data_IF_303358374804
#
_entry.id   IF_303358374804
#
_cell.length_a   1.000
_cell.length_b   1.000
_cell.length_c   1.000
_cell.angle_alpha   90.00
_cell.angle_beta   90.00
_cell.angle_gamma   90.00
#
_symmetry.space_group_name_H-M   'P 1'
#
loop_
_entity.id
_entity.type
_entity.pdbx_description
1 polymer ?
#
# COMPACT_ATOMS: atom_id res chain seq x y z
N UNK A 1 -6.79 28.43 8.36
CA UNK A 1 -6.84 27.92 6.89
C UNK A 1 -7.29 28.08 6.23
N UNK A 2 -6.41 28.35 5.03
CA UNK A 2 -6.52 29.27 3.36
C UNK A 2 -7.57 28.14 3.03
N UNK A 3 -8.26 29.17 2.16
CA UNK A 3 -9.99 28.76 1.37
C UNK A 3 -9.48 27.28 0.58
N UNK A 4 -8.11 27.29 -0.16
CA UNK A 4 -7.35 26.37 -0.95
C UNK A 4 -7.27 24.61 -0.44
N UNK A 5 -7.16 25.44 1.17
CA UNK A 5 -6.56 24.01 2.02
C UNK A 5 -7.56 23.28 2.33
N UNK A 6 -9.21 24.22 2.60
CA UNK A 6 -10.22 24.05 3.36
C UNK A 6 -10.78 23.25 1.96
N UNK A 7 -11.21 23.66 0.63
CA UNK A 7 -11.49 22.97 -0.34
C UNK A 7 -10.78 21.54 -0.79
N UNK A 8 -9.72 21.58 -0.74
CA UNK A 8 -8.85 20.48 -0.39
C UNK A 8 -9.21 19.56 0.22
N UNK A 9 -8.98 19.69 1.70
CA UNK A 9 -9.42 18.50 3.01
C UNK A 9 -10.90 18.00 3.04
N UNK A 10 -12.00 19.16 2.29
CA UNK A 10 -13.38 18.91 1.68
C UNK A 10 -13.58 17.81 0.94
N UNK A 11 -12.70 17.87 -0.22
CA UNK A 11 -12.60 16.96 -1.29
C UNK A 11 -12.63 15.68 -1.12
N UNK A 12 -11.27 15.51 -0.39
CA UNK A 12 -10.44 14.37 -0.02
C UNK A 12 -11.42 13.64 0.68
N UNK A 13 -11.91 14.11 1.84
CA UNK A 13 -12.42 13.84 2.79
C UNK A 13 -13.71 13.27 2.41
N UNK A 14 -14.15 14.06 1.50
CA UNK A 14 -15.49 13.55 0.75
C UNK A 14 -15.77 12.49 -0.03
N UNK A 15 -14.41 12.50 -1.00
CA UNK A 15 -13.66 11.22 -1.83
C UNK A 15 -13.51 9.93 -0.97
N UNK A 16 -13.13 9.81 0.30
CA UNK A 16 -13.09 8.62 1.05
C UNK A 16 -14.07 8.24 1.97
N UNK A 17 -14.75 9.49 2.25
CA UNK A 17 -16.55 8.75 2.49
C UNK A 17 -17.36 8.33 1.19
N UNK A 18 -17.26 9.40 -0.10
CA UNK A 18 -18.07 8.16 -1.15
C UNK A 18 -17.48 6.58 -1.04
N UNK A 19 -15.78 6.62 -1.08
CA UNK A 19 -15.06 5.25 -1.48
C UNK A 19 -15.84 4.23 -0.12
N UNK A 20 -15.78 4.33 0.60
CA UNK A 20 -16.25 3.79 1.75
C UNK A 20 -17.84 3.23 1.88
N UNK A 21 -18.67 4.22 1.04
CA UNK A 21 -20.02 4.16 0.77
C UNK A 21 -19.98 3.04 -0.42
N UNK A 22 -19.40 3.04 -1.19
CA UNK A 22 -18.95 2.47 -2.67
C UNK A 22 -18.57 0.77 -1.98
N UNK A 23 -17.52 0.57 -1.48
CA UNK A 23 -16.78 -0.55 -1.18
C UNK A 23 -18.00 -0.91 -0.37
N UNK A 24 -18.66 -0.45 0.73
CA UNK A 24 -20.14 -1.28 1.49
C UNK A 24 -21.05 -1.70 0.52
N UNK A 25 -21.43 -0.80 -0.66
CA UNK A 25 -22.58 -1.22 -0.97
C UNK A 25 -22.28 -2.53 -2.32
N UNK A 26 -20.73 -2.32 -2.85
CA UNK A 26 -20.14 -3.26 -3.86
C UNK A 26 -19.41 -4.55 -3.27
N UNK A 27 -19.47 -4.51 -1.69
CA UNK A 27 -18.71 -5.53 -1.07
C UNK A 27 -18.23 -7.04 -1.86
N UNK A 28 -19.70 -7.28 -2.25
CA UNK A 28 -19.41 -8.86 -2.61
C UNK A 28 -18.44 -8.84 -4.02
N UNK A 29 -18.04 -7.65 -4.52
CA UNK A 29 -17.47 -7.33 -5.77
C UNK A 29 -16.35 -6.48 -5.45
N UNK A 30 -15.63 -6.81 -3.90
CA UNK A 30 -14.59 -5.38 -4.10
C UNK A 30 -13.81 -7.03 -3.72
N UNK A 31 -12.52 -6.89 -4.43
CA UNK A 31 -11.18 -7.97 -3.61
C UNK A 31 -10.71 -8.14 -2.75
N UNK A 32 -10.93 -6.26 -2.23
CA UNK A 32 -10.30 -5.99 -1.16
C UNK A 32 -10.91 -6.68 -0.14
N UNK A 33 -11.64 -7.26 -0.31
CA UNK A 33 -13.34 -7.34 1.18
C UNK A 33 -13.63 -9.15 1.01
N UNK A 34 -12.45 -9.42 0.01
CA UNK A 34 -12.84 -10.89 -0.06
C UNK A 34 -11.92 -11.76 1.26
N UNK A 35 -12.88 -13.08 1.33
CA UNK A 35 -11.50 -13.77 1.96
C UNK A 35 -10.33 -14.33 1.82
N UNK A 36 -10.61 -14.58 0.18
CA UNK A 36 -9.27 -14.72 -0.54
C UNK A 36 -7.95 -14.13 -0.30
N UNK A 37 -8.59 -12.14 -0.40
CA UNK A 37 -7.36 -11.69 0.27
C UNK A 37 -7.00 -11.29 1.35
N UNK A 38 -7.98 -11.82 2.17
CA UNK A 38 -7.14 -11.74 4.00
C UNK A 38 -6.38 -13.31 3.96
N UNK A 39 -6.68 -14.14 3.21
CA UNK A 39 -6.05 -15.90 3.28
C UNK A 39 -4.98 -14.80 2.02
N UNK A 40 -4.86 -14.63 1.57
CA UNK A 40 -3.02 -13.76 1.01
C UNK A 40 -2.57 -12.95 1.53
N UNK A 41 -3.05 -12.08 2.60
CA UNK A 41 -2.36 -11.31 3.25
C UNK A 41 -2.16 -12.24 4.32
N UNK A 42 -2.51 -13.23 4.99
CA UNK A 42 -2.56 -13.98 6.10
C UNK A 42 -1.14 -14.79 5.99
N UNK A 43 -0.69 -15.08 4.82
CA UNK A 43 0.59 -16.20 4.74
C UNK A 43 2.14 -16.12 5.41
N UNK A 44 2.16 -16.85 5.97
CA UNK A 44 2.99 -16.43 6.97
C UNK A 44 4.61 -15.83 6.84
N UNK A 45 4.86 -15.86 5.80
CA UNK A 45 6.08 -15.24 5.15
C UNK A 45 5.40 -13.64 5.11
N UNK A 46 4.50 -13.29 4.35
CA UNK A 46 4.22 -12.26 4.29
C UNK A 46 3.96 -11.20 5.63
N UNK A 47 3.13 -12.17 7.12
CA UNK A 47 2.98 -11.93 8.14
C UNK A 47 3.92 -11.48 8.90
N UNK A 48 5.02 -12.27 8.91
CA UNK A 48 6.60 -12.31 9.51
C UNK A 48 7.45 -11.00 8.40
N UNK A 49 7.48 -10.77 7.58
CA UNK A 49 7.45 -9.89 6.75
C UNK A 49 7.31 -8.63 7.00
N UNK A 50 5.76 -8.54 7.21
CA UNK A 50 5.63 -6.90 7.77
C UNK A 50 5.65 -6.80 9.26
N UNK A 51 5.59 -8.07 10.00
CA UNK A 51 6.26 -7.75 11.87
C UNK A 51 7.70 -7.11 11.58
N UNK A 52 8.62 -7.61 10.73
CA UNK A 52 9.71 -6.89 11.12
C UNK A 52 10.14 -6.06 10.19
N UNK A 53 9.44 -5.12 9.28
CA UNK A 53 9.14 -4.16 8.49
C UNK A 53 8.27 -2.78 9.19
N UNK A 54 7.19 -3.42 10.29
CA UNK A 54 6.59 -2.42 11.67
C UNK A 54 7.99 -2.57 12.34
N UNK A 55 8.27 -2.95 13.31
CA UNK A 55 9.29 -3.24 13.78
C UNK A 55 10.48 -2.39 14.07
N UNK A 56 10.66 -2.82 12.50
CA UNK A 56 12.18 -1.93 12.15
C UNK A 56 11.72 -0.26 12.14
N UNK A 57 10.21 0.25 10.95
CA UNK A 57 9.86 1.56 10.68
C UNK A 57 9.59 1.90 12.17
N UNK A 58 8.93 1.43 13.20
CA UNK A 58 8.74 2.29 14.03
C UNK A 58 9.61 2.12 14.95
N UNK A 59 10.10 1.41 15.02
CA UNK A 59 11.71 1.52 15.72
C UNK A 59 12.75 2.46 15.53
N UNK A 60 12.21 2.37 14.44
CA UNK A 60 13.57 4.28 13.93
C UNK A 60 13.07 5.35 13.62
N UNK A 61 11.51 5.45 13.38
CA UNK A 61 10.37 7.07 13.11
C UNK A 61 11.06 7.65 14.15
N UNK A 62 11.15 7.35 15.30
CA UNK A 62 11.41 8.73 16.70
C UNK A 62 13.15 8.97 16.41
N UNK A 63 14.13 8.48 15.59
CA UNK A 63 15.34 9.04 15.35
C UNK A 63 15.47 9.02 13.79
N UNK A 64 14.59 9.69 13.23
CA UNK A 64 15.05 10.49 12.28
C UNK A 64 15.12 11.71 12.25
N UNK A 65 14.84 12.23 13.17
CA UNK A 65 14.71 13.68 13.70
C UNK A 65 13.71 14.69 12.92
N UNK A 66 12.57 14.21 12.43
CA UNK A 66 11.55 14.56 11.88
C UNK A 66 10.52 14.32 12.43
N UNK A 67 9.97 15.92 13.36
CA UNK A 67 9.53 16.13 14.63
C UNK A 67 7.97 15.41 13.86
N UNK A 68 7.57 15.20 12.55
CA UNK A 68 5.92 15.00 12.19
C UNK A 68 6.17 13.02 12.05
N UNK A 69 7.20 12.64 12.50
CA UNK A 69 6.97 11.20 12.52
C UNK A 69 7.39 10.54 14.34
N UNK A 70 6.47 9.73 14.45
CA UNK A 70 6.78 8.94 15.50
C UNK A 70 5.97 7.59 15.59
N UNK A 71 5.95 6.58 16.38
CA UNK A 71 5.72 5.17 16.39
C UNK A 71 4.22 5.13 16.65
N UNK A 72 3.78 6.21 16.30
CA UNK A 72 2.19 5.95 15.83
C UNK A 72 1.39 5.99 14.48
N UNK A 73 2.01 7.17 13.95
CA UNK A 73 2.04 7.06 12.10
C UNK A 73 2.84 6.41 11.55
N UNK A 74 3.82 5.90 12.05
CA UNK A 74 4.77 4.91 11.73
C UNK A 74 3.97 3.39 11.56
N UNK A 75 3.64 3.35 12.67
CA UNK A 75 2.85 1.65 12.85
C UNK A 75 1.24 2.19 11.84
N UNK A 76 0.55 2.84 12.31
CA UNK A 76 -0.74 2.86 11.53
C UNK A 76 -0.50 2.80 9.94
N UNK A 77 0.31 3.92 9.35
CA UNK A 77 0.60 3.43 8.17
C UNK A 77 1.30 2.41 7.47
N UNK A 78 1.84 2.12 8.10
CA UNK A 78 2.45 0.35 7.76
C UNK A 78 1.89 -0.62 7.70
N UNK A 79 0.52 -0.49 8.85
CA UNK A 79 -0.56 -1.37 8.85
C UNK A 79 -1.46 -1.15 7.51
N UNK A 80 -1.99 0.01 7.26
CA UNK A 80 -2.68 0.34 5.99
C UNK A 80 -1.73 -0.11 4.82
N UNK A 81 -0.69 0.16 4.72
CA UNK A 81 0.04 0.14 3.34
C UNK A 81 0.07 -1.52 2.89
N UNK A 82 0.14 -2.58 4.40
CA UNK A 82 -0.29 -3.95 4.34
C UNK A 82 -0.90 -4.27 3.85
N UNK A 83 -2.11 -3.50 4.40
CA UNK A 83 -3.26 -4.19 3.83
C UNK A 83 -4.03 -3.93 3.10
N UNK A 84 -3.79 -2.96 2.47
CA UNK A 84 -4.20 -1.76 0.78
C UNK A 84 -3.22 -2.00 -0.31
N UNK A 85 -1.74 -1.97 -0.19
CA UNK A 85 -0.72 -1.41 -1.53
C UNK A 85 -1.25 -2.69 -2.38
N UNK A 86 -1.09 -4.00 -1.88
CA UNK A 86 -1.48 -5.12 -2.52
C UNK A 86 -2.59 -5.29 -3.65
N UNK A 87 -3.42 -4.88 -2.56
CA UNK A 87 -5.03 -4.72 -3.28
C UNK A 87 -4.71 -3.36 -4.82
N UNK A 88 -4.57 -2.59 -4.20
CA UNK A 88 -4.51 -0.84 -5.31
C UNK A 88 -3.36 -1.33 -6.11
N UNK A 89 -1.93 -1.79 -6.51
CA UNK A 89 -1.14 -2.30 -7.26
C UNK A 89 -2.35 -3.64 -8.15
N UNK A 90 -2.82 -4.37 -7.20
CA UNK A 90 -3.35 -5.49 -7.72
C UNK A 90 -4.29 -5.33 -9.02
N UNK A 91 -5.12 -4.07 -7.99
CA UNK A 91 -6.26 -3.40 -9.20
C UNK A 91 -6.27 -2.51 -10.41
N UNK A 92 -4.79 -2.03 -10.60
CA UNK A 92 -3.92 -1.39 -11.63
C UNK A 92 -3.45 -2.09 -12.56
N UNK A 93 -2.59 -2.88 -11.79
CA UNK A 93 -1.82 -4.06 -12.52
C UNK A 93 -3.10 -4.96 -13.47
N UNK A 94 -4.20 -5.40 -13.45
CA UNK A 94 -4.91 -6.03 -13.81
C UNK A 94 -6.16 -5.28 -14.99
N UNK A 95 -5.94 -3.77 -14.22
CA UNK A 95 -6.63 -2.71 -15.16
C UNK A 95 -5.61 -2.47 -16.59
N UNK A 96 -4.28 -2.89 -16.80
CA UNK A 96 -3.35 -2.65 -17.77
C UNK A 96 -3.49 -3.60 -18.20
N UNK A 97 -2.95 -4.93 -17.54
CA UNK A 97 -3.25 -6.29 -18.37
C UNK A 97 -4.11 -6.79 -19.21
N UNK A 98 -5.64 -6.37 -18.73
CA UNK A 98 -6.67 -7.08 -19.53
C UNK A 98 -7.11 -5.64 -20.99
N UNK A 99 -6.24 -4.97 -20.86
CA UNK A 99 -5.95 -4.15 -21.92
C UNK A 99 -5.39 -4.61 -22.61
N UNK A 100 -3.92 -5.28 -22.82
CA UNK A 100 -2.92 -5.41 -23.18
C UNK A 100 -3.07 -6.83 -23.54
N UNK A 101 -3.43 -7.78 -23.21
CA UNK A 101 -3.37 -9.28 -23.32
C UNK A 101 -4.74 -10.02 -23.14
N UNK A 102 -6.10 -9.67 -24.18
CA UNK A 102 -7.31 -10.09 -23.52
C UNK A 102 -7.24 -11.51 -24.06
N UNK A 103 -6.44 -12.40 -24.13
CA UNK A 103 -6.17 -13.45 -24.56
C UNK A 103 -5.83 -14.56 -23.33
N UNK A 104 -5.20 -13.88 -22.53
CA UNK A 104 -4.87 -14.36 -20.93
C UNK A 104 -6.33 -14.59 -19.99
N UNK A 105 -7.29 -13.88 -20.54
CA UNK A 105 -8.72 -14.20 -19.66
C UNK A 105 -8.64 -13.76 -18.15
N UNK A 106 -7.90 -12.64 -18.10
CA UNK A 106 -7.88 -11.55 -16.63
C UNK A 106 -8.90 -10.78 -16.93
N UNK A 107 -9.81 -10.94 -16.51
CA UNK A 107 -11.30 -10.02 -16.26
C UNK A 107 -10.78 -8.76 -15.87
N UNK A 108 -11.16 -7.97 -16.41
CA UNK A 108 -10.94 -6.37 -15.95
C UNK A 108 -11.59 -5.90 -14.51
N UNK A 109 -11.06 -5.13 -13.52
CA UNK A 109 -11.26 -4.99 -12.33
C UNK A 109 -13.03 -4.09 -12.48
N UNK A 110 -13.86 -4.04 -11.41
CA UNK A 110 -14.63 -3.13 -11.26
C UNK A 110 -14.37 -1.64 -11.38
N UNK A 111 -15.23 -1.05 -11.70
CA UNK A 111 -15.25 0.62 -11.84
C UNK A 111 -15.10 1.04 -10.21
N UNK A 112 -16.10 -0.36 -9.63
CA UNK A 112 -16.11 0.37 -7.84
C UNK A 112 -14.55 -0.26 -7.28
N UNK A 113 -13.85 -1.51 -8.07
CA UNK A 113 -13.03 -1.79 -7.35
C UNK A 113 -11.25 -0.80 -7.68
N UNK A 114 -11.55 -0.24 -8.83
CA UNK A 114 -10.59 0.80 -8.93
C UNK A 114 -10.67 2.12 -8.49
N UNK A 115 -12.13 2.44 -7.59
CA UNK A 115 -12.32 3.83 -7.50
C UNK A 115 -11.98 3.63 -6.11
N UNK A 116 -12.02 2.57 -5.10
CA UNK A 116 -11.37 2.38 -3.53
C UNK A 116 -9.89 2.09 -3.51
N UNK A 117 -9.70 1.49 -4.93
CA UNK A 117 -8.42 1.14 -5.03
C UNK A 117 -7.13 2.59 -5.05
N UNK A 118 -7.56 3.40 -5.83
CA UNK A 118 -7.82 4.84 -5.56
C UNK A 118 -7.51 5.44 -4.74
N UNK A 119 -8.56 5.16 -3.78
CA UNK A 119 -8.75 5.65 -2.38
C UNK A 119 -7.96 5.76 -1.27
N UNK A 120 -7.68 3.88 -1.35
CA UNK A 120 -6.57 3.21 -0.37
C UNK A 120 -5.37 3.52 -0.43
N UNK A 121 -5.14 3.73 -2.12
CA UNK A 121 -3.88 4.23 -2.01
C UNK A 121 -3.36 5.73 -1.91
N UNK A 122 -4.17 6.63 -1.85
CA UNK A 122 -3.85 8.27 -1.74
C UNK A 122 -4.12 8.13 0.14
N UNK A 123 -5.12 7.35 0.73
CA UNK A 123 -5.52 7.59 2.29
C UNK A 123 -3.70 6.76 2.88
N UNK A 124 -3.62 5.95 2.35
CA UNK A 124 -2.49 5.26 3.23
C UNK A 124 -1.23 5.81 2.77
N UNK A 125 -0.91 6.33 1.35
CA UNK A 125 0.37 7.23 0.82
C UNK A 125 0.48 9.02 1.31
N UNK A 126 -0.67 9.16 1.88
CA UNK A 126 -0.79 10.62 2.39
C UNK A 126 -1.56 10.96 3.33
N UNK A 127 -3.28 10.83 3.25
CA UNK A 127 -4.18 11.61 3.26
C UNK A 127 -3.96 10.93 5.08
N UNK A 128 -4.09 9.84 5.30
CA UNK A 128 -3.88 9.22 6.97
C UNK A 128 -2.88 10.03 7.90
N UNK A 129 -1.56 9.85 7.23
CA UNK A 129 -0.87 10.76 7.75
C UNK A 129 -0.81 12.71 7.92
N UNK A 130 -1.19 13.07 6.81
CA UNK A 130 -1.51 14.03 7.01
C UNK A 130 -2.83 14.65 8.34
N UNK A 131 -3.80 13.84 7.95
CA UNK A 131 -4.76 14.27 8.81
C UNK A 131 -4.81 13.99 10.56
N UNK A 132 -3.43 12.49 10.54
CA UNK A 132 -2.68 12.57 11.96
C UNK A 132 -2.06 14.07 12.37
N UNK A 133 -1.31 14.76 11.73
CA UNK A 133 -0.47 15.74 11.98
C UNK A 133 -1.59 16.88 12.22
N UNK A 134 -2.97 16.89 11.42
CA UNK A 134 -3.75 17.94 11.61
C UNK A 134 -4.20 17.85 13.07
N UNK A 135 -4.38 16.27 13.29
CA UNK A 135 -5.46 16.40 14.77
C UNK A 135 -4.12 16.48 15.58
N UNK A 136 -2.97 15.65 15.71
CA UNK A 136 -1.96 16.04 16.15
C UNK A 136 -1.16 17.25 16.99
N UNK A 137 -1.02 18.24 15.93
CA UNK A 137 -0.15 19.81 15.89
C UNK A 137 -0.89 20.43 15.88
N UNK A 138 -2.30 20.14 15.40
CA UNK A 138 -2.82 21.92 14.71
C UNK A 138 -2.75 22.03 13.27
N UNK A 139 -1.97 22.33 12.78
CA UNK A 139 -1.45 22.10 11.73
C UNK A 139 -1.35 20.89 10.13
N UNK A 140 -1.42 21.64 9.24
CA UNK A 140 -1.18 20.49 8.04
C UNK A 140 -0.03 20.43 7.86
N UNK A 141 0.61 19.27 6.98
CA UNK A 141 2.24 19.34 6.82
C UNK A 141 2.24 20.35 5.36
N UNK A 142 3.35 21.12 5.40
CA UNK A 142 3.91 21.72 4.35
C UNK A 142 4.03 21.24 3.61
N UNK A 143 5.06 20.45 3.69
CA UNK A 143 5.69 19.48 2.74
C UNK A 143 4.22 18.05 1.99
N UNK A 144 3.05 18.63 2.30
CA UNK A 144 2.33 16.85 1.94
C UNK A 144 2.20 16.54 0.33
N UNK A 145 2.58 17.94 -0.39
CA UNK A 145 2.08 17.93 -2.17
C UNK A 145 3.63 16.93 -2.01
N UNK A 146 4.50 17.43 -1.76
CA UNK A 146 5.94 16.46 -1.86
C UNK A 146 5.45 15.04 -1.49
N UNK A 147 5.30 14.94 -0.53
CA UNK A 147 5.13 13.82 0.31
C UNK A 147 4.26 12.36 -0.33
N UNK A 148 2.97 12.92 -1.31
CA UNK A 148 2.24 12.45 -2.29
C UNK A 148 3.04 11.42 -3.19
N UNK A 149 3.89 12.02 -4.09
CA UNK A 149 5.00 11.28 -5.07
C UNK A 149 5.77 10.05 -4.12
N UNK A 150 6.59 10.56 -2.98
CA UNK A 150 7.30 9.67 -2.78
C UNK A 150 6.99 8.57 -1.90
N UNK A 151 5.77 8.56 -1.25
CA UNK A 151 5.06 7.55 -0.36
C UNK A 151 4.30 6.92 -1.36
N UNK A 152 4.01 7.38 -2.61
CA UNK A 152 2.95 6.58 -3.72
C UNK A 152 4.22 5.56 -4.10
N UNK A 153 6.00 5.72 -4.12
CA UNK A 153 6.53 4.92 -4.84
C UNK A 153 7.13 3.73 -3.39
N UNK A 154 6.91 4.00 -2.57
CA UNK A 154 6.91 3.17 -1.03
C UNK A 154 5.70 2.00 -0.72
N UNK A 155 4.58 3.06 -1.48
CA UNK A 155 3.21 1.98 -1.23
C UNK A 155 3.22 0.88 -2.84
N UNK A 156 3.34 1.62 -3.66
CA UNK A 156 3.57 0.52 -4.94
C UNK A 156 4.71 -0.57 -4.68
N UNK A 157 5.74 -0.08 -3.92
CA UNK A 157 6.95 -0.85 -3.90
C UNK A 157 6.63 -2.31 -3.27
N UNK A 158 5.88 -1.91 -2.01
CA UNK A 158 5.51 -2.51 -0.82
C UNK A 158 4.04 -3.32 -1.44
N UNK A 159 3.02 -2.94 -2.60
CA UNK A 159 2.12 -3.58 -3.23
C UNK A 159 2.55 -4.74 -4.01
N UNK A 160 4.09 -4.07 -4.90
CA UNK A 160 4.36 -5.39 -5.79
C UNK A 160 4.85 -6.58 -4.82
N UNK A 161 5.76 -6.05 -3.61
CA UNK A 161 6.65 -7.30 -2.82
C UNK A 161 5.53 -8.24 -2.26
N UNK A 162 4.54 -7.19 -1.20
CA UNK A 162 3.53 -8.55 -1.01
C UNK A 162 2.41 -9.17 -2.17
N UNK A 163 2.50 -8.80 -3.40
CA UNK A 163 2.25 -9.20 -4.40
C UNK A 163 2.83 -10.48 -4.63
N UNK A 164 3.85 -10.39 -4.51
CA UNK A 164 5.05 -11.56 -4.99
C UNK A 164 4.05 -12.73 -4.86
N UNK A 165 4.07 -13.85 -5.35
CA UNK A 165 3.65 -15.20 -5.02
C UNK A 165 4.16 -16.09 -6.02
N UNK A 166 4.08 -17.92 -5.65
CA UNK A 166 5.16 -18.88 -6.29
C UNK A 166 3.81 -19.61 -6.36
N UNK A 167 3.69 -20.49 -7.89
CA UNK A 167 3.37 -21.79 -8.41
C UNK A 167 4.24 -21.98 -8.97
N UNK A 168 3.98 -23.77 -8.56
CA UNK A 168 4.81 -24.99 -9.37
C UNK A 168 5.01 -24.42 -10.84
N UNK A 169 3.52 -24.50 -11.37
CA UNK A 169 3.17 -24.37 -12.77
C UNK A 169 4.05 -23.38 -13.27
N UNK A 170 3.73 -22.45 -12.90
CA UNK A 170 4.45 -20.93 -13.16
C UNK A 170 5.77 -20.19 -12.91
N UNK A 171 6.25 -20.63 -11.53
CA UNK A 171 7.09 -19.91 -10.84
C UNK A 171 6.74 -18.86 -10.09
N UNK A 172 8.22 -17.81 -10.45
CA UNK A 172 7.72 -16.61 -9.48
C UNK A 172 6.92 -15.40 -10.56
N UNK A 173 5.75 -15.16 -9.94
CA UNK A 173 4.95 -13.67 -10.53
C UNK A 173 4.29 -13.24 -9.49
N UNK A 174 3.52 -12.28 -9.76
CA UNK A 174 2.74 -11.81 -9.14
C UNK A 174 0.96 -12.57 -9.26
N UNK A 175 0.92 -12.52 -7.67
CA UNK A 175 -0.48 -12.78 -7.27
C UNK A 175 -2.06 -12.55 -8.49
N UNK A 176 -2.07 -11.13 -8.43
CA UNK A 176 -2.89 -10.27 -9.43
C UNK A 176 -2.60 -10.98 -11.36
N UNK A 177 -1.81 -11.67 -10.76
CA UNK A 177 -1.76 -12.12 -12.70
C UNK A 177 -2.70 -13.35 -12.94
N UNK A 178 -2.99 -13.88 -11.48
CA UNK A 178 -4.26 -15.31 -11.16
C UNK A 178 -5.25 -14.98 -11.69
N UNK A 179 -5.81 -16.34 -12.24
CA UNK A 179 -7.11 -15.81 -13.29
C UNK A 179 -8.20 -15.81 -12.01
N UNK A 180 -7.91 -16.35 -10.88
CA UNK A 180 -8.63 -16.52 -9.48
C UNK A 180 -8.57 -15.86 -8.55
N UNK A 181 -7.69 -14.50 -8.64
CA UNK A 181 -7.26 -13.47 -7.62
C UNK A 181 -8.04 -12.84 -6.97
N UNK A 182 -8.52 -12.76 -5.96
CA UNK A 182 -6.91 -12.66 -4.81
C UNK A 182 -7.26 -14.15 -3.89
N UNK A 183 -7.15 -15.12 -4.41
CA UNK A 183 -7.04 -16.50 -3.74
C UNK A 183 -5.48 -17.44 -4.14
N UNK A 184 -5.42 -17.47 -3.02
CA UNK A 184 -4.22 -18.24 -2.74
C UNK A 184 -3.55 -19.14 -3.79
N UNK A 185 -2.58 -19.18 -4.59
CA UNK A 185 -1.80 -20.25 -5.48
C UNK A 185 -1.78 -21.58 -5.17
N UNK A 186 -0.72 -21.58 -4.24
CA UNK A 186 0.13 -22.39 -3.04
C UNK A 186 0.59 -21.94 -1.82
N UNK A 187 0.41 -22.96 -0.96
CA UNK A 187 1.91 -23.12 0.30
C UNK A 187 2.90 -23.35 -0.17
N UNK A 188 3.98 -22.04 0.84
CA UNK A 188 5.58 -21.83 0.54
C UNK A 188 5.72 -21.29 -0.88
N UNK A 189 7.11 -21.65 -0.49
CA UNK A 189 8.14 -20.68 -2.06
C UNK A 189 8.98 -19.85 -1.31
N UNK A 190 8.41 -19.21 -0.19
CA UNK A 190 9.57 -17.49 0.30
C UNK A 190 10.84 -17.84 0.07
N UNK A 191 11.59 -18.79 -0.35
CA UNK A 191 13.25 -18.83 -0.41
C UNK A 191 13.33 -18.83 -1.92
N UNK A 192 11.97 -19.09 -3.14
CA UNK A 192 11.98 -18.46 -4.26
C UNK A 192 11.96 -17.41 -4.49
N UNK A 193 11.14 -16.47 -3.54
CA UNK A 193 10.81 -15.40 -3.80
C UNK A 193 11.89 -14.18 -3.69
N UNK A 194 12.83 -14.85 -2.32
CA UNK A 194 13.85 -13.48 -1.92
C UNK A 194 14.60 -12.88 -2.64
N UNK A 195 14.80 -12.96 -3.60
CA UNK A 195 15.64 -12.25 -5.00
C UNK A 195 14.82 -11.23 -5.65
N UNK A 196 13.55 -11.93 -5.61
CA UNK A 196 12.66 -10.87 -6.59
C UNK A 196 11.64 -9.84 -5.57
N UNK A 197 11.77 -10.36 -4.19
CA UNK A 197 11.47 -9.06 -3.01
C UNK A 197 13.05 -8.47 -3.17
N UNK A 198 14.03 -8.37 -3.30
CA UNK A 198 14.86 -7.39 -2.77
C UNK A 198 14.97 -5.83 -3.51
N UNK A 199 14.78 -6.01 -4.97
CA UNK A 199 14.55 -4.60 -5.29
C UNK A 199 13.66 -3.97 -4.44
N UNK A 200 12.21 -4.38 -4.03
CA UNK A 200 11.60 -3.45 -3.52
C UNK A 200 11.61 -2.84 -1.64
N UNK A 201 12.69 -4.18 -1.24
CA UNK A 201 12.93 -4.06 -0.30
C UNK A 201 14.11 -3.07 -0.19
N UNK A 202 14.72 -2.86 -1.04
CA UNK A 202 16.45 -1.97 -1.10
C UNK A 202 15.31 -0.12 -1.24
N UNK A 203 14.30 -0.46 -1.68
CA UNK A 203 14.17 0.67 -2.67
C UNK A 203 13.56 1.43 -1.33
N UNK A 204 12.62 0.77 0.03
CA UNK A 204 11.85 1.11 1.24
C UNK A 204 13.49 1.05 2.00
N UNK A 205 14.24 0.37 1.76
CA UNK A 205 15.47 0.52 3.09
C UNK A 205 16.33 1.81 2.20
N UNK A 206 16.52 1.93 1.51
CA UNK A 206 17.28 3.65 1.13
C UNK A 206 16.29 4.39 1.00
N UNK A 207 15.37 4.49 1.19
CA UNK A 207 14.57 5.76 1.40
C UNK A 207 14.75 5.79 2.85
N UNK A 208 14.05 4.90 3.28
CA UNK A 208 14.29 5.59 5.29
C UNK A 208 15.56 5.84 6.04
N UNK A 209 16.58 4.84 4.90
CA UNK A 209 17.77 5.34 5.27
C UNK A 209 18.71 6.34 5.03
N UNK A 210 18.23 7.50 4.27
CA UNK A 210 18.75 8.62 3.54
C UNK A 210 18.41 9.66 4.84
N UNK A 211 16.78 9.56 5.45
CA UNK A 211 16.18 10.15 6.27
C UNK A 211 17.18 10.49 7.64
N UNK A 212 17.48 9.06 7.78
CA UNK A 212 18.51 8.67 9.36
C UNK A 212 19.67 9.00 8.95
N UNK A 213 20.30 8.93 7.65
CA UNK A 213 21.41 9.60 7.23
C UNK A 213 21.97 11.29 7.89
N UNK A 214 20.58 11.51 7.03
CA UNK A 214 20.93 13.11 6.94
C UNK A 214 20.76 13.49 8.36
N UNK A 215 19.87 13.31 8.99
CA UNK A 215 20.09 13.09 10.55
C UNK A 215 21.27 13.45 11.55
N UNK A 216 21.89 12.24 11.22
CA UNK A 216 23.35 12.08 11.92
C UNK A 216 24.46 12.80 11.38
N UNK A 217 24.25 13.75 10.37
CA UNK A 217 24.87 14.87 10.42
C UNK A 217 26.20 13.87 9.60
N UNK A 218 25.98 13.30 8.80
CA UNK A 218 26.91 12.12 7.95
C UNK A 218 27.12 12.24 6.79
#
# INVERSE_FOLDING_TARGET
MEPALKAYLTLWVSFCVIAGAVAFRARDRIELLSSGYLELLSERWRVVLICIALLGICGMAPYTGDPTWDWFDAGFMGVLTYATAPFSVGVFGRSLMSQAQPARGIGRPSWASVFVAISCWMFSASWSYDLYILFRDGFYPVTWAANIPASSVLYASAGFLFSLDYSPDRGVGFAFTELDWPKRSAPGGFSKLVWYALPFVLIAFVGLSWFVYVELGM
#
